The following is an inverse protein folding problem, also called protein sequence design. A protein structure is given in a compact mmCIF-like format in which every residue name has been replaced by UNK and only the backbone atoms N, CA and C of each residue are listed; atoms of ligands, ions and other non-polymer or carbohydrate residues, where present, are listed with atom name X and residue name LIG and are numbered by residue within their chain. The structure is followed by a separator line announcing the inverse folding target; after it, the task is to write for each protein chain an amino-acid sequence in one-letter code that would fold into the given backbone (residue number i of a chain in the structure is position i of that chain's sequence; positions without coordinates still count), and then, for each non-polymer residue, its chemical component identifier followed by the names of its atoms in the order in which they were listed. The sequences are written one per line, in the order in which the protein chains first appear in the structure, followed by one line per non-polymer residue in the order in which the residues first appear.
data_IF_899938883979
#
_entry.id   IF_899938883979
#
_cell.length_a   1.000
_cell.length_b   1.000
_cell.length_c   1.000
_cell.angle_alpha   90.00
_cell.angle_beta   90.00
_cell.angle_gamma   90.00
#
_symmetry.space_group_name_H-M   'P 1'
#
loop_
_entity.id
_entity.type
_entity.pdbx_description
1 polymer ?
#
# COMPACT_ATOMS: atom_id res chain seq x y z
N UNK A 1 15.64 -2.61 -5.35
CA UNK A 1 14.07 -1.99 -4.92
C UNK A 1 13.96 -2.90 -3.72
N UNK A 2 13.56 -1.92 -2.24
CA UNK A 2 13.03 -2.94 -0.85
C UNK A 2 11.37 -3.11 -1.28
N UNK A 3 10.82 -4.29 -1.26
CA UNK A 3 9.37 -4.38 -0.72
C UNK A 3 8.66 -4.26 -0.22
N UNK A 4 7.50 -3.44 -0.19
CA UNK A 4 6.79 -2.87 0.77
C UNK A 4 6.27 -3.89 1.41
N UNK A 5 6.46 -4.62 2.04
CA UNK A 5 5.60 -5.94 2.83
C UNK A 5 4.50 -6.42 3.49
N UNK A 6 4.50 -4.59 4.28
CA UNK A 6 2.57 -4.09 4.54
C UNK A 6 2.35 -4.00 4.27
N UNK A 7 2.37 -3.18 2.70
CA UNK A 7 1.05 -3.11 2.10
C UNK A 7 0.70 -4.31 1.19
N UNK A 8 1.57 -6.09 0.99
CA UNK A 8 1.31 -7.14 0.73
C UNK A 8 0.53 -7.73 2.03
N UNK A 9 0.84 -7.09 3.27
CA UNK A 9 0.51 -7.95 4.34
C UNK A 9 -0.91 -7.19 4.62
N UNK A 10 -1.63 -6.26 4.45
CA UNK A 10 -2.86 -5.54 4.45
C UNK A 10 -3.59 -6.16 2.98
N UNK A 11 -3.33 -6.20 2.07
CA UNK A 11 -3.55 -7.30 1.22
C UNK A 11 -4.03 -8.41 1.22
N UNK A 12 -3.22 -9.21 1.68
CA UNK A 12 -3.29 -10.60 1.94
C UNK A 12 -4.17 -10.54 3.41
N UNK A 13 -4.26 -9.81 4.59
CA UNK A 13 -5.72 -9.75 5.60
C UNK A 13 -6.70 -9.67 4.93
N UNK A 14 -6.85 -9.02 4.05
CA UNK A 14 -8.53 -9.27 3.13
C UNK A 14 -8.55 -9.99 2.71
N UNK A 15 -7.53 -10.43 2.15
CA UNK A 15 -7.67 -12.09 0.80
C UNK A 15 -7.77 -11.75 -0.39
N UNK A 16 -7.77 -10.50 -0.62
CA UNK A 16 -7.78 -9.84 -2.28
C UNK A 16 -6.49 -9.98 -2.73
N UNK A 17 -6.58 -10.24 -4.40
CA UNK A 17 -5.38 -10.27 -5.32
C UNK A 17 -4.93 -9.04 -5.35
N UNK A 18 -3.64 -8.63 -6.08
CA UNK A 18 -3.58 -7.48 -6.59
C UNK A 18 -3.95 -6.57 -7.18
N UNK A 19 -5.11 -8.09 -8.57
CA UNK A 19 -5.83 -7.22 -9.43
C UNK A 19 -7.06 -6.73 -8.78
N UNK A 20 -7.61 -7.25 -8.00
CA UNK A 20 -9.05 -6.71 -7.00
C UNK A 20 -8.83 -5.63 -6.27
N UNK A 21 -7.26 -5.24 -5.76
CA UNK A 21 -7.12 -4.12 -5.15
C UNK A 21 -6.89 -3.16 -5.68
N UNK A 22 -6.33 -3.33 -6.88
CA UNK A 22 -5.66 -2.45 -8.38
C UNK A 22 -7.66 -1.99 -8.47
N UNK A 23 -8.25 -2.56 -8.78
CA UNK A 23 -9.46 -2.12 -8.59
C UNK A 23 -10.51 -2.15 -8.25
N UNK A 24 -10.46 -1.56 -6.77
CA UNK A 24 -10.82 -0.69 -5.69
C UNK A 24 -10.21 0.50 -5.60
N UNK A 25 -8.57 0.34 -5.71
CA UNK A 25 -7.85 1.51 -5.55
C UNK A 25 -8.44 2.50 -7.23
N UNK A 26 -8.90 2.18 -8.01
CA UNK A 26 -9.35 2.42 -9.67
C UNK A 26 -8.13 2.47 -10.20
N UNK A 27 -6.92 2.39 -9.93
CA UNK A 27 -5.73 1.96 -10.57
C UNK A 27 -5.55 1.13 -11.78
N UNK A 28 -4.57 0.48 -12.42
CA UNK A 28 -3.79 -0.33 -13.30
C UNK A 28 -3.46 -1.36 -12.18
N UNK A 29 -3.62 -2.85 -12.73
CA UNK A 29 -2.56 -3.64 -12.09
C UNK A 29 -1.16 -3.43 -11.84
N UNK A 30 -0.61 -3.42 -12.74
CA UNK A 30 0.61 -2.91 -12.97
C UNK A 30 0.87 -2.05 -11.79
N UNK A 31 0.30 -0.70 -11.76
CA UNK A 31 0.67 0.41 -11.15
C UNK A 31 1.04 0.37 -9.62
N UNK A 32 -0.23 -0.91 -9.17
CA UNK A 32 -0.28 -1.77 -7.77
C UNK A 32 1.08 -2.72 -7.50
N UNK A 33 0.93 -2.99 -8.45
CA UNK A 33 2.20 -4.50 -8.57
C UNK A 33 3.57 -3.44 -8.07
N UNK A 34 3.98 -2.29 -8.84
CA UNK A 34 4.69 -1.11 -8.63
C UNK A 34 4.63 -0.68 -7.35
N UNK A 35 3.49 -0.17 -6.81
CA UNK A 35 3.57 -0.06 -5.38
C UNK A 35 3.99 -1.20 -4.67
N UNK A 36 3.57 -2.11 -4.55
CA UNK A 36 3.79 -3.84 -3.70
C UNK A 36 5.91 -3.65 -3.93
N UNK A 37 6.11 -3.34 -5.00
CA UNK A 37 7.08 -3.72 -5.61
C UNK A 37 8.49 -2.76 -4.94
N UNK A 38 7.82 -1.43 -4.01
CA UNK A 38 8.30 -0.39 -3.51
C UNK A 38 8.81 0.78 -4.75
N UNK A 39 8.43 0.82 -6.04
CA UNK A 39 8.67 1.96 -7.14
C UNK A 39 7.78 3.13 -6.66
N UNK A 40 8.00 4.21 -7.05
CA UNK A 40 7.82 5.55 -6.89
C UNK A 40 6.24 5.78 -7.75
N UNK A 41 5.18 6.07 -7.14
CA UNK A 41 4.17 5.90 -7.40
C UNK A 41 3.69 7.33 -7.34
N UNK A 42 2.33 7.88 -8.27
CA UNK A 42 2.06 9.18 -7.89
C UNK A 42 1.51 9.41 -6.56
N UNK A 43 0.97 10.94 -6.29
CA UNK A 43 0.20 10.37 -4.87
C UNK A 43 -0.87 10.11 -4.90
N UNK A 44 -1.88 10.92 -6.04
CA UNK A 44 -3.07 10.41 -6.31
C UNK A 44 -2.80 8.79 -6.46
N UNK A 45 -2.17 8.30 -6.70
CA UNK A 45 -2.45 6.88 -6.80
C UNK A 45 -2.11 5.90 -5.42
N UNK A 46 -1.44 6.73 -4.14
CA UNK A 46 -1.17 6.65 -3.58
C UNK A 46 -2.50 6.74 -2.15
N UNK A 47 -2.81 8.19 -2.55
CA UNK A 47 -4.20 8.28 -1.66
C UNK A 47 -5.26 7.21 -2.38
N UNK A 48 -5.61 6.85 -3.46
CA UNK A 48 -6.74 6.08 -4.02
C UNK A 48 -6.21 4.50 -3.34
N UNK A 49 -4.92 4.11 -3.32
CA UNK A 49 -4.65 2.41 -2.48
C UNK A 49 -4.89 2.42 -0.82
N UNK A 50 -4.46 4.02 -0.21
CA UNK A 50 -4.94 4.35 1.10
C UNK A 50 -6.49 4.50 1.41
N UNK A 51 -7.11 4.82 0.68
CA UNK A 51 -8.56 5.03 0.90
C UNK A 51 -9.22 3.34 1.28
N UNK A 52 -8.59 2.77 0.50
CA UNK A 52 -8.74 1.05 0.10
C UNK A 52 -8.85 0.12 1.79
N UNK A 53 -7.55 0.65 1.89
CA UNK A 53 -6.77 0.05 3.13
C UNK A 53 -7.20 0.53 4.40
N UNK A 54 -7.69 1.70 4.84
CA UNK A 54 -7.67 2.95 5.29
C UNK A 54 -6.74 3.10 6.26
N UNK A 55 -5.32 3.41 5.65
CA UNK A 55 -4.16 3.62 6.12
C UNK A 55 -3.67 5.13 5.00
N UNK A 56 -2.61 5.97 5.93
CA UNK A 56 -2.19 7.24 5.53
C UNK A 56 -1.57 6.99 4.13
N UNK A 57 -1.58 7.50 3.14
CA UNK A 57 -1.13 7.53 2.11
C UNK A 57 0.44 8.06 2.09
N UNK A 58 0.82 9.15 3.20
CA UNK A 58 2.27 9.64 3.32
C UNK A 58 3.05 7.86 3.46
N UNK A 59 2.54 7.01 4.08
CA UNK A 59 3.69 5.96 4.36
C UNK A 59 3.99 4.95 3.23
N UNK A 60 3.47 5.82 1.94
CA UNK A 60 4.99 5.41 0.55
C UNK A 60 5.96 5.90 0.02
N UNK A 61 5.22 6.82 1.14
CA UNK A 61 6.68 7.89 0.92
C UNK A 61 7.59 8.31 2.23
N UNK A 62 7.43 8.03 3.43
CA UNK A 62 8.11 7.68 4.38
C UNK A 62 9.07 6.20 4.72
N UNK A 63 10.80 6.84 4.49
CA UNK A 63 11.38 6.28 3.84
C UNK A 63 12.36 5.70 5.11
N UNK A 64 11.40 4.98 5.83
CA UNK A 64 12.00 4.62 7.30
C UNK A 64 11.84 5.14 8.24
N UNK A 65 11.00 5.32 9.26
CA UNK A 65 10.94 5.02 10.91
C UNK A 65 10.18 3.87 10.78
N UNK A 66 11.21 2.52 11.09
CA UNK A 66 11.33 1.59 11.88
C UNK A 66 10.84 2.32 13.33
N UNK A 67 9.50 2.58 13.63
CA UNK A 67 8.81 2.25 14.75
C UNK A 67 7.58 1.62 15.35
N UNK A 68 7.62 0.72 16.22
CA UNK A 68 7.08 -0.38 16.47
C UNK A 68 6.05 0.18 17.36
N UNK A 69 4.98 -0.23 16.80
CA UNK A 69 3.59 -0.58 17.94
C UNK A 69 2.87 0.68 18.32
N UNK A 70 1.39 1.20 17.51
CA UNK A 70 0.34 1.31 18.59
C UNK A 70 0.18 0.29 19.74
N UNK A 71 0.77 0.42 20.78
CA UNK A 71 0.03 -0.22 21.94
C UNK A 71 -1.47 -0.11 22.08
N UNK A 72 -2.07 -1.03 22.05
CA UNK A 72 -3.41 -0.97 22.21
C UNK A 72 -3.63 -1.12 23.73
N UNK A 73 -4.40 -0.16 24.95
CA UNK A 73 -4.09 -0.03 26.36
C UNK A 73 -4.48 -1.00 26.70
#
# INVERSE_FOLDING_TARGET
MKRRIWLITLRNNIGITQEKAAELAGVKRSTYTKAENGSSISVKTAQKIANVFDFDWTLFFENNCDEKGQKTA
#
